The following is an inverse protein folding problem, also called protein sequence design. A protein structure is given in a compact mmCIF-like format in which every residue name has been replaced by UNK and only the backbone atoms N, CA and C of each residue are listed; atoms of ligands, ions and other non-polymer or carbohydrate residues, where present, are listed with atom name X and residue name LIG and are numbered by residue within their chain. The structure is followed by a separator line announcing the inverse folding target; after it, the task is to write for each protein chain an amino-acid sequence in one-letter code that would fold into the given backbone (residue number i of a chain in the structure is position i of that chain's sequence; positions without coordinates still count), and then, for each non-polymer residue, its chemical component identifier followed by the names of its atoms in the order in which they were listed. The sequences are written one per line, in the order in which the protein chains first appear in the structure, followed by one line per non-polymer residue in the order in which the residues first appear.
data_IF_989950063201
#
_entry.id   IF_989950063201
#
_cell.length_a   1.000
_cell.length_b   1.000
_cell.length_c   1.000
_cell.angle_alpha   90.00
_cell.angle_beta   90.00
_cell.angle_gamma   90.00
#
_symmetry.space_group_name_H-M   'P 1'
#
loop_
_entity.id
_entity.type
_entity.pdbx_description
1 polymer ?
#
# COMPACT_ATOMS: atom_id res chain seq x y z
N UNK A 1 -6.93 -9.07 12.76
CA UNK A 1 -7.38 -8.74 12.41
C UNK A 1 -6.55 -8.52 10.86
N UNK A 2 -7.20 -8.23 9.81
CA UNK A 2 -6.20 -8.55 8.33
C UNK A 2 -6.02 -6.78 8.14
N UNK A 3 -4.57 -6.41 7.86
CA UNK A 3 -4.28 -5.03 7.18
C UNK A 3 -3.74 -5.01 5.86
N UNK A 4 -4.03 -3.57 5.22
CA UNK A 4 -3.71 -4.03 3.56
C UNK A 4 -3.70 -2.28 3.19
N UNK A 5 -2.72 -2.10 2.39
CA UNK A 5 -2.20 -0.86 1.88
C UNK A 5 -2.93 -1.66 0.38
N UNK A 6 -3.97 -0.10 -0.46
CA UNK A 6 -3.76 -0.97 -1.97
C UNK A 6 -3.52 0.71 -2.04
N UNK A 7 -2.50 0.67 -3.19
CA UNK A 7 -1.64 2.01 -3.98
C UNK A 7 -2.30 2.23 -4.93
N UNK A 8 -3.09 3.10 -5.39
CA UNK A 8 -3.37 3.52 -6.52
C UNK A 8 -2.84 4.27 -7.65
N UNK A 9 -2.14 4.18 -8.38
CA UNK A 9 -1.03 5.21 -8.88
C UNK A 9 -1.10 5.36 -10.52
N UNK A 10 -0.92 5.84 -11.32
CA UNK A 10 -0.57 5.94 -12.34
C UNK A 10 0.99 6.08 -13.06
N UNK A 11 2.05 5.96 -12.42
CA UNK A 11 3.09 6.29 -12.62
C UNK A 11 4.17 5.60 -12.13
N UNK A 12 5.13 5.78 -12.32
CA UNK A 12 6.65 5.34 -11.93
C UNK A 12 7.14 6.09 -10.20
N UNK A 13 7.43 4.97 -9.71
CA UNK A 13 8.42 6.22 -8.30
C UNK A 13 9.38 7.03 -9.00
N UNK A 14 9.31 8.19 -9.29
CA UNK A 14 10.58 8.63 -9.71
C UNK A 14 11.53 9.68 -8.15
N UNK A 15 11.16 9.32 -7.37
CA UNK A 15 11.44 10.46 -6.01
C UNK A 15 11.51 9.62 -4.96
N UNK A 16 12.60 9.16 -3.99
CA UNK A 16 12.83 8.95 -2.51
C UNK A 16 13.52 7.16 -2.35
N UNK A 17 13.16 6.75 -1.42
CA UNK A 17 13.12 5.34 -1.12
C UNK A 17 12.49 4.16 -2.23
N UNK A 18 13.22 3.27 -2.67
CA UNK A 18 12.18 2.04 -3.68
C UNK A 18 10.75 1.99 -2.83
N UNK A 19 10.11 1.88 -3.82
CA UNK A 19 9.27 1.54 -3.38
C UNK A 19 8.94 -0.46 -3.38
N UNK A 20 9.45 -0.71 -3.61
CA UNK A 20 9.60 -1.86 -3.39
C UNK A 20 10.22 -2.84 -2.25
N UNK A 21 10.98 -2.03 -1.89
CA UNK A 21 11.33 -1.63 -0.14
C UNK A 21 10.45 -1.33 0.86
N UNK A 22 9.59 -0.79 0.81
CA UNK A 22 8.68 -0.35 1.19
C UNK A 22 7.69 -1.18 1.63
N UNK A 23 7.48 -1.77 0.24
CA UNK A 23 6.70 -3.05 0.22
C UNK A 23 6.69 -3.63 0.99
N UNK A 24 8.09 -4.63 1.02
CA UNK A 24 8.31 -5.59 1.63
C UNK A 24 8.81 -5.39 3.08
N UNK A 25 8.65 -4.38 3.46
CA UNK A 25 8.74 -3.98 4.56
C UNK A 25 7.23 -4.06 5.49
N UNK A 26 6.22 -3.12 5.03
CA UNK A 26 4.97 -3.50 5.17
C UNK A 26 4.31 -5.09 4.95
N UNK A 27 4.93 -5.42 4.33
CA UNK A 27 4.75 -7.71 4.71
C UNK A 27 5.25 -8.05 5.33
N UNK A 28 6.68 -7.89 6.10
CA UNK A 28 6.92 -7.98 7.54
C UNK A 28 6.65 -7.90 8.24
N UNK A 29 5.80 -6.47 8.57
CA UNK A 29 4.87 -6.22 9.39
C UNK A 29 3.40 -6.49 9.51
N UNK A 30 3.13 -7.75 8.63
CA UNK A 30 1.72 -8.05 8.61
C UNK A 30 0.96 -7.39 8.13
N UNK A 31 0.93 -6.29 6.93
CA UNK A 31 0.29 -5.55 6.40
C UNK A 31 0.68 -6.10 4.73
N UNK A 32 -0.43 -6.46 4.38
CA UNK A 32 -0.45 -6.79 2.44
C UNK A 32 -0.68 -5.42 1.76
N UNK A 33 0.35 -5.30 0.56
CA UNK A 33 0.41 -4.28 -0.51
C UNK A 33 -0.03 -4.84 -1.75
N UNK A 34 -1.23 -3.95 -1.80
CA UNK A 34 -2.01 -4.42 -2.85
C UNK A 34 -2.01 -3.30 -3.95
N UNK A 35 -1.29 -3.16 -5.29
CA UNK A 35 -1.39 -2.42 -6.69
C UNK A 35 -2.30 -2.23 -7.93
N UNK A 36 -2.83 -0.81 -7.60
CA UNK A 36 -3.48 -1.08 -9.20
C UNK A 36 -3.29 0.39 -9.79
N UNK A 37 -2.59 -0.05 -10.99
CA UNK A 37 -2.03 0.89 -12.33
C UNK A 37 -3.03 1.24 -13.14
N UNK A 38 -3.54 2.76 -13.35
CA UNK A 38 -4.72 3.04 -13.90
C UNK A 38 -4.18 3.75 -15.20
N UNK A 39 -4.31 3.12 -16.30
CA UNK A 39 -3.85 3.72 -17.33
C UNK A 39 -5.10 4.46 -18.18
N UNK A 40 -5.12 5.19 -19.17
CA UNK A 40 -5.56 5.75 -20.38
C UNK A 40 -5.25 5.33 -21.54
N UNK A 41 -5.85 4.84 -22.75
CA UNK A 41 -5.72 4.19 -23.75
C UNK A 41 -4.23 5.08 -24.27
N UNK A 42 -3.68 3.84 -24.34
CA UNK A 42 -1.99 4.39 -24.76
C UNK A 42 -1.23 4.30 -23.99
N UNK A 43 -1.12 4.48 -22.47
CA UNK A 43 0.09 4.58 -21.80
C UNK A 43 0.25 4.29 -20.26
N UNK A 44 0.58 2.72 -20.52
CA UNK A 44 1.65 2.17 -19.46
C UNK A 44 2.98 1.91 -20.44
N UNK A 45 4.13 2.89 -19.97
CA UNK A 45 5.34 2.20 -20.25
C UNK A 45 5.67 0.69 -19.83
N UNK A 46 6.69 -0.33 -20.85
CA UNK A 46 7.05 -1.25 -19.90
C UNK A 46 7.72 -0.92 -18.46
N UNK A 47 7.53 0.06 -18.17
CA UNK A 47 8.89 0.00 -17.12
C UNK A 47 8.11 0.36 -15.73
N UNK A 48 6.15 0.90 -16.10
CA UNK A 48 5.89 1.14 -15.12
C UNK A 48 4.43 -0.20 -14.33
N UNK A 49 4.52 -1.12 -15.09
CA UNK A 49 4.30 -2.17 -14.86
C UNK A 49 4.64 -3.04 -14.48
N UNK A 50 6.08 -3.08 -14.42
CA UNK A 50 6.66 -3.75 -13.90
C UNK A 50 7.73 -3.69 -12.57
N UNK A 51 7.67 -2.27 -12.14
CA UNK A 51 7.65 -1.84 -10.73
C UNK A 51 6.38 -2.01 -10.10
N UNK A 52 5.32 -1.75 -10.81
CA UNK A 52 4.02 -1.85 -9.85
C UNK A 52 3.63 -4.11 -9.53
N UNK A 53 4.07 -4.34 -10.54
CA UNK A 53 4.24 -6.02 -9.87
C UNK A 53 5.79 -6.01 -9.08
N UNK A 54 6.57 -6.05 -9.16
CA UNK A 54 7.71 -5.72 -8.43
C UNK A 54 7.51 -5.32 -6.59
N UNK A 55 6.41 -3.99 -6.72
CA UNK A 55 6.09 -3.87 -5.52
C UNK A 55 4.47 -4.83 -5.07
N UNK A 56 3.74 -4.88 -5.58
CA UNK A 56 2.78 -6.55 -5.32
C UNK A 56 3.69 -7.14 -4.61
N UNK A 57 4.43 -7.91 -5.83
CA UNK A 57 5.05 -9.25 -5.19
C UNK A 57 6.07 -9.04 -3.94
N UNK A 58 6.50 -8.37 -3.87
CA UNK A 58 7.37 -7.82 -2.25
C UNK A 58 6.34 -7.50 -1.70
N UNK A 59 4.97 -7.09 -1.43
CA UNK A 59 4.09 -6.28 -0.74
C UNK A 59 3.37 -8.17 -0.30
N UNK A 60 3.48 -9.07 -1.07
CA UNK A 60 2.81 -10.26 -0.65
C UNK A 60 1.64 -10.04 -1.24
N UNK A 61 1.01 -8.84 -2.09
CA UNK A 61 -0.77 -8.75 -2.95
C UNK A 61 -0.49 -8.60 -4.44
N UNK A 62 -1.66 -8.55 -4.71
CA UNK A 62 -1.87 -8.56 -6.26
C UNK A 62 -1.23 -7.30 -6.71
N UNK A 63 -0.78 -7.08 -8.28
CA UNK A 63 -0.90 -6.07 -9.37
C UNK A 63 -2.09 -6.16 -9.99
N UNK A 64 -2.37 -4.85 -10.48
CA UNK A 64 -3.29 -4.65 -11.59
C UNK A 64 -3.37 -3.97 -12.31
N UNK A 65 -3.38 -3.73 -13.71
CA UNK A 65 -3.70 -2.68 -14.65
C UNK A 65 -4.64 -2.86 -15.28
N UNK A 66 -5.15 -1.20 -15.05
CA UNK A 66 -6.69 -1.16 -15.63
C UNK A 66 -7.20 0.08 -16.22
N UNK A 67 -8.27 0.04 -16.77
CA UNK A 67 -8.91 1.57 -17.39
C UNK A 67 -9.47 2.12 -16.27
N UNK A 68 -9.72 3.27 -15.99
CA UNK A 68 -10.42 3.98 -15.36
C UNK A 68 -11.77 3.59 -14.59
N UNK A 69 -12.44 2.87 -16.07
CA UNK A 69 -13.83 2.52 -16.03
C UNK A 69 -13.79 1.40 -15.37
N UNK A 70 -12.87 0.82 -15.04
CA UNK A 70 -12.78 -0.85 -14.37
C UNK A 70 -11.99 -0.55 -13.17
N UNK A 71 -11.93 0.51 -12.57
CA UNK A 71 -10.90 0.42 -11.21
C UNK A 71 -11.79 0.49 -10.47
N UNK A 72 -13.37 0.97 -9.81
CA UNK A 72 -14.23 0.42 -8.96
C UNK A 72 -14.38 -0.88 -8.69
N UNK A 73 -14.76 -1.84 -9.77
CA UNK A 73 -14.77 -3.23 -9.65
C UNK A 73 -13.81 -4.22 -9.13
N UNK A 74 -11.98 -2.78 -9.74
CA UNK A 74 -10.90 -3.99 -9.50
C UNK A 74 -10.51 -3.49 -7.86
N UNK A 75 -10.53 -2.83 -7.63
CA UNK A 75 -10.25 -2.21 -6.45
C UNK A 75 -11.33 -3.18 -5.07
N UNK A 76 -12.59 -3.73 -5.26
CA UNK A 76 -13.36 -4.29 -4.48
C UNK A 76 -12.63 -6.17 -4.66
N UNK A 77 -12.77 -6.32 -6.17
CA UNK A 77 -12.20 -7.76 -6.42
C UNK A 77 -10.61 -7.75 -5.65
N UNK A 78 -9.84 -7.11 -6.02
CA UNK A 78 -8.19 -7.10 -4.83
C UNK A 78 -8.68 -7.02 -3.57
N UNK A 79 -9.04 -6.39 -2.77
CA UNK A 79 -9.37 -6.12 -1.79
C UNK A 79 -9.95 -7.59 -1.10
N UNK A 80 -11.10 -8.43 -1.97
CA UNK A 80 -11.82 -9.06 -1.30
C UNK A 80 -10.74 -10.52 -1.79
N UNK A 81 -10.03 -10.67 -2.90
CA UNK A 81 -9.54 -11.71 -2.59
C UNK A 81 -7.93 -11.98 -2.28
N UNK A 82 -7.47 -10.69 -1.79
CA UNK A 82 -6.46 -10.69 -0.94
C UNK A 82 -6.70 -11.27 0.82
N UNK A 83 -7.90 -10.38 0.89
CA UNK A 83 -8.63 -11.54 2.25
C UNK A 83 -8.40 -13.06 1.77
N UNK A 84 -9.19 -13.27 1.24
CA UNK A 84 -9.28 -14.77 1.14
C UNK A 84 -8.10 -15.42 0.91
N UNK A 85 -7.14 -15.27 0.27
CA UNK A 85 -5.91 -15.67 -0.01
C UNK A 85 -4.97 -15.57 0.94
N UNK A 86 -4.90 -14.51 2.34
CA UNK A 86 -4.80 -14.44 3.26
C UNK A 86 -5.04 -15.32 4.27
N UNK A 87 -6.41 -15.29 4.46
CA UNK A 87 -7.28 -16.70 5.51
C UNK A 87 -6.55 -17.92 4.63
N UNK A 88 -6.69 -18.20 3.74
CA UNK A 88 -6.15 -19.20 2.70
C UNK A 88 -4.85 -19.94 3.27
N UNK A 89 -3.82 -18.73 3.67
CA UNK A 89 -2.30 -19.09 3.89
C UNK A 89 -2.20 -19.37 5.70
N UNK A 90 -3.56 -18.71 6.32
CA UNK A 90 -3.22 -18.81 7.73
C UNK A 90 -3.60 -20.62 7.96
N UNK A 91 -4.83 -20.87 7.28
CA UNK A 91 -5.45 -21.86 7.47
C UNK A 91 -4.55 -23.04 7.20
N UNK A 92 -4.12 -22.97 5.70
CA UNK A 92 -2.54 -23.74 5.14
C UNK A 92 -1.35 -23.99 6.37
N UNK A 93 -1.17 -22.88 7.38
CA UNK A 93 -0.05 -22.99 8.32
C UNK A 93 -0.68 -23.57 8.84
N UNK A 94 -1.59 -23.47 9.44
CA UNK A 94 -2.86 -24.16 10.80
C UNK A 94 -2.37 -25.73 10.48
N UNK A 95 -2.71 -26.04 9.00
CA UNK A 95 -3.19 -27.60 8.32
C UNK A 95 -1.45 -28.47 8.98
N UNK A 96 -0.89 -27.68 8.42
CA UNK A 96 0.47 -27.78 8.05
C UNK A 96 0.96 -28.25 9.43
N UNK A 97 0.98 -27.75 10.53
CA UNK A 97 1.81 -27.48 12.32
C UNK A 97 0.80 -28.94 12.95
N UNK A 98 -0.22 -29.02 12.29
CA UNK A 98 -1.31 -29.92 13.61
C UNK A 98 -1.41 -31.24 12.75
N UNK A 99 -1.84 -31.00 11.39
CA UNK A 99 -1.98 -32.16 10.03
C UNK A 99 -0.56 -32.65 9.72
N UNK A 100 0.08 -31.75 9.67
CA UNK A 100 1.22 -31.94 8.33
C UNK A 100 0.67 -32.32 7.13
N UNK A 101 -0.49 -31.44 6.67
CA UNK A 101 -1.12 -31.21 5.52
C UNK A 101 -0.56 -29.77 4.68
N UNK A 102 0.15 -29.86 3.83
CA UNK A 102 0.73 -28.41 3.04
C UNK A 102 -0.41 -27.55 2.65
N UNK A 103 -1.42 -28.09 1.94
CA UNK A 103 -2.38 -27.62 0.95
C UNK A 103 -3.91 -28.21 1.40
N UNK A 104 -4.77 -27.19 1.07
CA UNK A 104 -6.88 -27.94 1.45
C UNK A 104 -6.93 -28.39 0.73
N UNK A 105 -6.13 -28.50 -1.11
CA UNK A 105 -6.70 -29.57 -2.09
C UNK A 105 -6.27 -30.82 -1.92
N UNK A 106 -5.41 -31.07 -0.88
CA UNK A 106 -4.75 -32.47 -0.28
C UNK A 106 -5.24 -33.71 0.23
N UNK A 107 -6.56 -32.23 1.35
CA UNK A 107 -7.79 -32.58 2.32
C UNK A 107 -8.71 -33.57 1.48
N UNK A 108 -9.39 -34.72 1.96
CA UNK A 108 -10.44 -35.42 1.50
C UNK A 108 -11.77 -34.69 0.90
N UNK A 109 -12.44 -34.92 -0.13
CA UNK A 109 -13.48 -34.04 -0.45
C UNK A 109 -14.10 -33.23 1.05
N UNK A 110 -14.51 -34.42 2.27
CA UNK A 110 -15.87 -33.79 2.82
C UNK A 110 -14.85 -32.74 3.80
N UNK A 111 -13.02 -33.45 3.97
CA UNK A 111 -12.90 -32.14 4.97
C UNK A 111 -12.49 -30.71 4.20
N UNK A 112 -12.45 -31.18 3.20
CA UNK A 112 -12.24 -29.84 1.94
C UNK A 112 -13.21 -29.18 2.06
N UNK A 113 -14.56 -29.51 1.82
CA UNK A 113 -15.57 -29.16 1.87
C UNK A 113 -16.14 -28.18 3.00
N UNK A 114 -15.18 -28.61 4.27
CA UNK A 114 -15.86 -28.23 5.70
C UNK A 114 -14.78 -27.05 6.07
N UNK A 115 -13.08 -27.20 5.05
CA UNK A 115 -12.52 -25.76 5.44
C UNK A 115 -12.77 -25.24 4.76
N UNK A 116 -13.19 -25.02 3.24
CA UNK A 116 -13.52 -24.58 2.18
C UNK A 116 -14.84 -23.50 2.87
N UNK A 117 -15.81 -24.06 3.71
CA UNK A 117 -17.26 -23.35 4.62
C UNK A 117 -16.59 -22.33 5.19
N UNK A 118 -15.79 -22.76 6.28
CA UNK A 118 -14.67 -21.83 7.90
C UNK A 118 -14.02 -20.84 6.79
N UNK A 119 -13.46 -20.87 5.70
CA UNK A 119 -12.61 -19.99 5.11
C UNK A 119 -13.46 -18.72 4.77
N UNK A 120 -15.24 -19.51 3.50
CA UNK A 120 -15.71 -18.27 3.90
C UNK A 120 -16.32 -17.34 4.87
N UNK A 121 -16.29 -18.69 5.59
CA UNK A 121 -17.28 -17.51 6.66
C UNK A 121 -16.52 -16.67 7.65
N UNK A 122 -14.78 -16.76 7.60
CA UNK A 122 -13.94 -15.71 8.34
C UNK A 122 -13.83 -15.34 7.23
N UNK A 123 -13.77 -14.90 5.86
CA UNK A 123 -14.21 -13.88 4.68
C UNK A 123 -15.08 -12.85 4.93
N UNK A 124 -15.87 -12.91 5.82
CA UNK A 124 -17.10 -12.33 5.74
C UNK A 124 -16.97 -11.20 7.03
N UNK A 125 -16.47 -12.41 7.90
CA UNK A 125 -16.35 -12.14 9.76
C UNK A 125 -15.03 -11.49 10.06
N UNK A 126 -14.22 -11.68 9.57
CA UNK A 126 -12.84 -10.90 10.42
C UNK A 126 -13.01 -9.82 10.12
N UNK A 127 -12.34 -9.19 10.84
CA UNK A 127 -11.87 -7.73 10.86
C UNK A 127 -10.82 -7.20 9.84
N UNK A 128 -11.14 -6.24 9.50
CA UNK A 128 -10.00 -5.63 8.25
C UNK A 128 -9.56 -4.63 8.26
N UNK A 129 -8.75 -3.89 8.16
CA UNK A 129 -8.59 -2.62 7.65
C UNK A 129 -7.97 -2.16 6.80
N UNK A 130 -8.36 -1.65 5.39
CA UNK A 130 -7.75 -1.24 4.38
C UNK A 130 -7.57 0.26 4.53
N UNK A 131 -5.98 0.48 3.96
CA UNK A 131 -5.46 1.83 3.50
C UNK A 131 -5.42 2.03 2.50
N UNK A 132 -6.20 3.22 1.34
CA UNK A 132 -6.09 3.27 -0.18
C UNK A 132 -5.33 4.24 0.18
N UNK A 133 -3.70 4.36 -0.72
CA UNK A 133 -3.01 5.10 -0.85
C UNK A 133 -2.84 5.79 -2.17
N UNK A 134 -3.47 6.90 -2.66
CA UNK A 134 -3.54 7.30 -3.90
C UNK A 134 -2.81 8.48 -4.43
N UNK A 135 -2.16 8.20 -5.29
CA UNK A 135 -1.49 9.29 -6.42
C UNK A 135 -2.14 10.14 -6.79
N UNK A 136 -1.65 11.43 -6.15
CA UNK A 136 -2.25 12.70 -6.38
C UNK A 136 -1.43 13.91 -7.43
N UNK A 137 -0.62 12.79 -8.41
CA UNK A 137 0.21 13.28 -9.30
C UNK A 137 -0.14 14.34 -10.44
N UNK A 138 -0.26 15.36 -11.00
CA UNK A 138 -1.16 15.66 -11.93
C UNK A 138 -1.28 15.02 -13.11
N UNK A 139 -1.12 13.82 -13.66
CA UNK A 139 -1.28 13.05 -14.08
C UNK A 139 -2.36 12.32 -13.98
N UNK A 140 -3.25 12.32 -12.65
CA UNK A 140 -3.88 11.58 -12.18
C UNK A 140 -5.65 12.78 -12.09
N UNK A 141 -5.54 13.88 -13.06
CA UNK A 141 -6.77 14.79 -12.37
C UNK A 141 -7.50 14.24 -13.53
N UNK A 142 -7.39 13.62 -14.52
CA UNK A 142 -8.42 13.12 -15.58
C UNK A 142 -8.85 11.87 -15.15
N UNK A 143 -8.47 10.89 -13.51
CA UNK A 143 -8.89 9.53 -13.32
C UNK A 143 -9.52 10.31 -11.92
N UNK A 144 -9.63 11.16 -11.39
CA UNK A 144 -9.86 11.59 -10.37
C UNK A 144 -11.85 11.15 -9.77
N UNK A 145 -12.26 11.38 -11.14
CA UNK A 145 -14.14 10.83 -10.93
C UNK A 145 -14.16 9.31 -10.50
N UNK A 146 -13.06 8.59 -11.12
CA UNK A 146 -13.19 7.24 -11.57
C UNK A 146 -12.53 6.36 -10.10
N UNK A 147 -11.74 7.15 -9.37
CA UNK A 147 -11.18 6.92 -8.14
C UNK A 147 -12.08 7.25 -6.94
N UNK A 148 -12.45 8.11 -7.40
CA UNK A 148 -13.65 9.00 -6.25
C UNK A 148 -14.97 7.51 -6.25
N UNK A 149 -15.51 7.29 -6.97
CA UNK A 149 -16.37 6.14 -7.66
C UNK A 149 -15.95 5.17 -7.03
N UNK A 150 -14.81 4.63 -6.67
CA UNK A 150 -13.71 3.46 -6.67
C UNK A 150 -14.43 3.77 -4.92
N UNK A 151 -13.34 4.41 -4.46
CA UNK A 151 -13.50 4.52 -3.40
C UNK A 151 -14.48 4.51 -2.48
N UNK A 152 -15.82 4.92 -3.27
CA UNK A 152 -16.47 5.00 -2.82
C UNK A 152 -17.80 4.02 -2.69
N UNK A 153 -17.77 3.22 -3.84
CA UNK A 153 -18.18 1.72 -3.89
C UNK A 153 -17.36 1.10 -2.81
N UNK A 154 -15.95 1.03 -2.74
CA UNK A 154 -15.38 -0.01 -1.71
C UNK A 154 -15.40 -0.12 -0.22
N UNK A 155 -16.02 1.35 0.13
CA UNK A 155 -16.19 2.07 1.32
C UNK A 155 -17.93 1.30 1.62
N UNK A 156 -18.71 1.36 0.68
CA UNK A 156 -20.15 0.97 0.41
C UNK A 156 -20.09 -0.52 0.82
N UNK A 157 -19.26 -1.65 -0.09
CA UNK A 157 -18.58 -3.05 0.18
C UNK A 157 -18.04 -3.41 1.39
N UNK A 158 -17.56 -2.69 1.75
CA UNK A 158 -16.67 -2.84 3.32
C UNK A 158 -17.85 -2.76 4.69
N UNK A 159 -18.57 -1.48 4.23
CA UNK A 159 -19.47 -1.88 5.38
C UNK A 159 -20.67 -2.95 5.54
N UNK A 160 -21.47 -3.12 4.25
CA UNK A 160 -21.78 -4.76 3.94
C UNK A 160 -21.20 -5.35 4.84
N UNK A 161 -20.19 -5.95 4.92
CA UNK A 161 -19.49 -7.37 5.37
C UNK A 161 -19.94 -7.55 7.34
N UNK A 162 -20.41 -8.55 7.73
CA UNK A 162 -20.40 -8.93 8.77
C UNK A 162 -19.77 -8.13 9.95
N UNK A 163 -18.03 -8.47 9.42
CA UNK A 163 -16.99 -8.32 10.17
C UNK A 163 -17.08 -7.16 10.26
N UNK A 164 -15.99 -6.58 11.27
CA UNK A 164 -15.76 -5.06 11.34
C UNK A 164 -14.47 -4.16 10.12
N UNK A 165 -14.87 -3.81 9.20
CA UNK A 165 -14.57 -2.91 8.14
C UNK A 165 -14.05 -1.70 8.62
N UNK A 166 -12.80 -1.30 8.64
CA UNK A 166 -12.12 0.17 8.42
C UNK A 166 -11.42 0.33 7.44
N UNK A 167 -11.87 1.50 6.97
CA UNK A 167 -11.13 2.57 6.03
C UNK A 167 -10.62 3.63 6.14
N UNK A 168 -9.08 3.83 5.32
CA UNK A 168 -8.43 5.23 5.36
C UNK A 168 -7.97 5.68 3.88
N UNK A 169 -8.23 6.93 3.98
CA UNK A 169 -7.45 7.55 2.38
C UNK A 169 -6.24 8.62 1.89
N UNK A 170 -5.74 7.89 2.10
CA UNK A 170 -4.57 8.75 2.36
C UNK A 170 -4.22 9.07 0.75
N UNK A 171 -3.67 10.58 0.36
CA UNK A 171 -2.88 11.08 -0.45
C UNK A 171 -1.25 11.25 -1.11
N UNK A 172 -1.04 11.59 -1.98
CA UNK A 172 0.05 11.68 -1.86
C UNK A 172 0.65 11.98 -3.61
N UNK A 173 1.78 13.32 -3.85
CA UNK A 173 2.30 13.71 -2.92
C UNK A 173 2.13 14.73 -1.60
N UNK A 174 2.48 15.01 -0.91
CA UNK A 174 2.37 15.99 0.50
C UNK A 174 3.88 16.39 0.55
N UNK A 175 3.78 17.97 1.11
CA UNK A 175 5.48 18.65 0.98
C UNK A 175 5.94 18.78 1.87
N UNK A 176 5.51 18.19 3.12
CA UNK A 176 5.98 17.66 4.56
C UNK A 176 6.00 16.37 5.08
N UNK A 177 4.73 15.72 5.00
CA UNK A 177 4.52 14.39 5.10
C UNK A 177 4.36 13.15 4.48
N UNK A 178 5.13 13.73 3.14
CA UNK A 178 4.90 13.06 1.64
C UNK A 178 3.56 12.40 1.74
N UNK A 179 2.62 12.14 2.45
CA UNK A 179 1.26 12.07 2.51
C UNK A 179 0.04 12.82 3.19
N UNK A 180 -0.35 13.02 2.40
CA UNK A 180 -2.12 13.81 3.23
C UNK A 180 -2.87 12.62 3.85
N UNK A 181 -3.75 12.71 5.21
CA UNK A 181 -4.80 11.95 5.80
C UNK A 181 -5.91 12.77 4.75
N UNK A 182 -6.27 12.49 3.65
CA UNK A 182 -7.73 12.68 3.25
C UNK A 182 -9.10 12.16 3.56
N UNK A 183 -9.18 11.06 4.37
CA UNK A 183 -9.95 10.61 5.67
C UNK A 183 -9.71 9.78 6.10
N UNK A 184 -9.59 10.21 7.53
CA UNK A 184 -9.05 9.32 9.01
C UNK A 184 -9.69 7.80 8.86
N UNK A 185 -9.21 7.13 10.00
CA UNK A 185 -10.19 5.92 9.96
C UNK A 185 -11.87 5.49 10.40
N UNK A 186 -12.25 5.11 9.09
CA UNK A 186 -13.72 5.12 9.27
C UNK A 186 -14.25 3.81 9.15
N UNK A 187 -15.64 3.90 9.53
CA UNK A 187 -16.39 2.17 8.86
C UNK A 187 -17.60 2.76 8.24
N UNK A 188 -18.20 4.38 8.27
CA UNK A 188 -19.33 4.91 7.64
C UNK A 188 -18.82 5.49 6.46
N UNK A 189 -19.57 4.67 5.27
CA UNK A 189 -18.96 5.08 3.92
C UNK A 189 -20.02 6.37 3.36
N UNK A 190 -20.85 7.00 4.24
CA UNK A 190 -21.31 8.52 4.07
C UNK A 190 -20.07 9.67 4.26
N UNK A 191 -19.02 9.04 5.61
CA UNK A 191 -17.69 10.36 5.56
C UNK A 191 -16.76 10.57 4.77
N UNK A 192 -16.59 9.52 3.43
CA UNK A 192 -16.01 9.51 2.36
C UNK A 192 -16.25 10.34 1.22
N UNK A 193 -17.48 11.05 1.17
CA UNK A 193 -18.03 11.80 0.08
C UNK A 193 -17.39 13.17 0.51
N UNK A 194 -16.90 13.14 1.31
CA UNK A 194 -15.94 15.00 1.63
C UNK A 194 -14.56 15.04 1.19
N UNK A 195 -14.13 13.74 0.51
CA UNK A 195 -13.04 13.85 -0.11
C UNK A 195 -12.45 14.62 -1.17
N UNK A 196 -13.15 14.72 -1.91
CA UNK A 196 -12.98 15.27 -3.55
C UNK A 196 -13.43 16.45 -3.57
N UNK A 197 -13.71 17.17 -2.69
CA UNK A 197 -13.58 18.55 -2.34
C UNK A 197 -12.55 19.56 -3.11
N UNK A 198 -10.88 18.35 -2.07
CA UNK A 198 -10.08 19.59 -1.46
C UNK A 198 -8.69 18.55 -2.03
N UNK A 199 -8.86 17.54 -3.44
CA UNK A 199 -7.63 16.92 -3.53
C UNK A 199 -7.01 17.76 -4.49
N UNK A 200 -6.03 18.54 -4.61
CA UNK A 200 -5.41 19.33 -5.22
C UNK A 200 -4.07 18.45 -5.91
N UNK A 201 -4.25 18.56 -7.33
CA UNK A 201 -3.51 17.02 -7.79
C UNK A 201 -2.27 17.95 -8.80
N UNK A 202 -0.94 17.28 -7.97
CA UNK A 202 0.25 18.28 -8.25
C UNK A 202 1.93 17.58 -7.75
N UNK A 203 2.38 18.12 -8.61
CA UNK A 203 3.98 17.62 -7.60
C UNK A 203 4.54 16.15 -8.23
N UNK A 204 5.78 15.49 -7.93
CA UNK A 204 6.31 14.39 -8.08
C UNK A 204 5.80 12.85 -7.29
N UNK A 205 6.01 11.70 -7.51
CA UNK A 205 5.84 10.38 -7.22
C UNK A 205 6.23 9.72 -5.97
N UNK A 206 6.23 10.22 -4.68
CA UNK A 206 7.19 9.18 -4.02
C UNK A 206 6.70 8.70 -3.12
N UNK A 207 6.69 7.42 -3.99
CA UNK A 207 5.83 6.32 -4.09
C UNK A 207 6.17 5.55 -2.42
N UNK A 208 7.57 5.51 -2.45
CA UNK A 208 8.20 4.50 -1.39
C UNK A 208 7.94 5.35 0.03
N UNK A 209 8.59 6.40 -0.19
CA UNK A 209 8.34 7.43 1.32
C UNK A 209 6.28 7.60 1.36
N UNK A 210 5.42 7.77 0.41
CA UNK A 210 4.46 7.53 0.74
C UNK A 210 3.64 6.42 1.67
N UNK A 211 4.41 5.06 1.08
CA UNK A 211 4.43 3.75 1.60
C UNK A 211 4.69 3.61 3.08
N UNK A 212 5.41 4.15 3.25
CA UNK A 212 6.61 4.32 4.47
C UNK A 212 5.42 4.71 5.70
N UNK A 213 5.30 5.71 5.36
CA UNK A 213 4.13 6.44 5.66
C UNK A 213 3.02 6.39 6.04
N UNK A 214 2.22 5.39 5.20
CA UNK A 214 1.17 4.99 5.20
C UNK A 214 0.97 3.64 6.30
N UNK A 215 1.96 3.06 6.74
CA UNK A 215 2.88 1.97 7.10
C UNK A 215 2.69 2.45 8.63
N UNK A 216 3.24 3.16 8.58
CA UNK A 216 3.33 3.81 10.09
C UNK A 216 1.86 4.32 10.76
N UNK A 217 1.30 4.73 9.76
CA UNK A 217 -0.22 5.37 9.98
C UNK A 217 -0.63 3.69 10.62
N UNK A 218 -0.96 3.18 9.54
CA UNK A 218 -1.61 1.61 10.02
C UNK A 218 -1.16 1.08 10.97
N UNK A 219 -0.10 0.63 11.33
CA UNK A 219 0.64 0.16 12.58
C UNK A 219 0.72 0.54 13.72
N UNK A 220 0.06 2.22 13.59
CA UNK A 220 0.15 3.02 15.25
C UNK A 220 1.58 3.05 15.75
N UNK A 221 2.28 2.67 15.49
CA UNK A 221 3.68 2.39 15.63
C UNK A 221 4.68 3.52 15.20
N UNK A 222 5.19 4.58 16.08
CA UNK A 222 6.19 5.46 15.50
C UNK A 222 7.77 4.64 15.09
N UNK A 223 7.64 4.20 13.74
CA UNK A 223 8.57 3.77 12.85
C UNK A 223 9.80 4.75 12.93
N UNK A 224 11.23 4.43 13.94
CA UNK A 224 12.27 5.60 13.57
C UNK A 224 12.39 5.22 12.36
N UNK A 225 12.69 6.72 12.12
CA UNK A 225 13.03 6.57 10.32
C UNK A 225 14.65 6.08 10.36
N UNK A 226 14.25 5.34 9.23
CA UNK A 226 15.12 4.50 8.43
C UNK A 226 16.21 5.30 8.05
N UNK A 227 17.14 5.73 8.94
CA UNK A 227 18.05 6.95 8.39
C UNK A 227 19.13 6.31 6.97
N UNK A 228 19.13 7.26 6.14
CA UNK A 228 19.68 7.10 4.75
C UNK A 228 21.51 7.04 5.27
N UNK A 229 22.38 5.55 5.80
CA UNK A 229 23.30 5.46 5.91
C UNK A 229 24.07 5.71 4.15
N UNK A 230 23.80 7.48 4.05
CA UNK A 230 24.92 7.52 2.87
C UNK A 230 26.53 7.85 4.06
N UNK A 231 27.52 7.39 3.61
CA UNK A 231 28.59 7.56 4.58
C UNK A 231 29.29 9.23 4.21
N UNK A 232 28.96 9.98 5.09
CA UNK A 232 29.56 11.17 5.53
C UNK A 232 30.59 11.39 4.97
N UNK A 233 31.19 11.51 3.68
CA UNK A 233 32.84 11.71 3.28
C UNK A 233 32.46 13.01 3.33
N UNK A 234 33.15 13.60 4.43
CA UNK A 234 33.83 15.29 4.81
C UNK A 234 34.14 15.47 6.05
N UNK A 235 35.23 14.34 6.71
CA UNK A 235 36.10 15.27 7.75
C UNK A 235 37.14 14.57 7.06
N UNK A 236 38.19 15.03 6.68
CA UNK A 236 39.93 15.24 6.56
C UNK A 236 40.16 16.81 5.82
N UNK A 237 39.77 17.58 6.58
CA UNK A 237 40.77 18.47 6.45
C UNK A 237 41.23 19.57 7.46
N UNK A 238 42.37 19.70 8.16
CA UNK A 238 43.73 19.44 7.67
C UNK A 238 44.37 19.71 9.13
N UNK A 239 45.36 18.93 9.24
CA UNK A 239 46.14 19.33 10.58
C UNK A 239 46.88 20.53 10.78
N UNK A 240 46.77 21.44 11.41
CA UNK A 240 47.53 22.43 11.89
C UNK A 240 48.69 22.47 12.25
N UNK A 241 49.45 22.61 11.39
CA UNK A 241 51.10 23.00 12.34
C UNK A 241 51.57 23.55 11.51
N UNK A 242 52.20 24.71 11.80
CA UNK A 242 53.28 25.60 10.80
C UNK A 242 53.50 26.93 11.25
N UNK A 243 54.93 26.86 11.96
CA UNK A 243 55.41 27.78 12.62
C UNK A 243 55.24 29.45 11.62
N UNK A 244 55.85 30.28 12.08
CA UNK A 244 56.31 31.26 12.50
C UNK A 244 57.01 32.19 11.30
N UNK A 245 57.60 33.63 11.33
CA UNK A 245 58.03 34.27 10.48
C UNK A 245 57.85 35.26 9.44
N UNK A 246 58.26 35.99 8.97
CA UNK A 246 58.44 37.28 9.41
C UNK A 246 58.20 38.81 9.01
N UNK A 247 58.26 39.69 9.52
CA UNK A 247 59.17 40.97 9.05
C UNK A 247 57.89 42.47 8.54
N UNK A 248 58.58 43.61 9.17
CA UNK A 248 58.73 44.85 9.00
C UNK A 248 56.77 45.59 8.94
N UNK A 249 56.85 46.44 9.41
CA UNK A 249 57.24 47.57 9.92
C UNK A 249 57.16 48.24 11.08
#
# INVERSE_FOLDING_TARGET
MLKQILLITDGCSNAGLSPVVAAAHAASAGVTVNVIGVVEKGEIGRSGAAEAEAIAQAGGGMCRIVQPRELAQTVQMMTRKTVAQTIQRVVEKELQKTFAVDAVERLSPVKRAHVVKVMDDLGETVSIRVCLLIDASASMKSKRSSVEEAVHDLALSLEARAGRSEISVLTFPHADQYVDIAVPWTMRSQEIREIFGRLEMSGVTPTGPAMMAALQYITENVIEPLRDERPDAAREAGTGMGLLQDYVV
#
